data_IF_802971931344
#
_entry.id   IF_802971931344
#
_cell.length_a   1.000
_cell.length_b   1.000
_cell.length_c   1.000
_cell.angle_alpha   90.00
_cell.angle_beta   90.00
_cell.angle_gamma   90.00
#
_symmetry.space_group_name_H-M   'P 1'
#
loop_
_entity.id
_entity.type
_entity.pdbx_description
1 polymer ?
#
# COMPACT_ATOMS: atom_id res chain seq x y z
N UNK A 1 -62.67 -38.42 -1.23
CA UNK A 1 -61.99 -37.83 -0.07
C UNK A 1 -60.37 -38.09 -0.48
N UNK A 2 -59.73 -37.13 -1.11
CA UNK A 2 -58.20 -37.57 -1.48
C UNK A 2 -57.91 -35.92 -0.86
N UNK A 3 -56.88 -35.67 0.52
CA UNK A 3 -56.12 -34.79 0.13
C UNK A 3 -54.52 -34.77 -0.23
N UNK A 4 -54.16 -34.12 -1.13
CA UNK A 4 -53.07 -33.84 -1.29
C UNK A 4 -52.62 -32.87 -0.45
N UNK A 5 -51.35 -33.44 0.05
CA UNK A 5 -50.74 -32.19 0.77
C UNK A 5 -49.50 -31.47 -0.14
N UNK A 6 -49.40 -30.65 -0.42
CA UNK A 6 -48.24 -29.80 -0.58
C UNK A 6 -46.95 -29.58 0.36
N UNK A 7 -46.10 -30.44 0.12
CA UNK A 7 -44.32 -29.85 0.55
C UNK A 7 -43.68 -28.86 0.02
N UNK A 8 -44.12 -27.29 0.57
CA UNK A 8 -42.66 -26.06 0.17
C UNK A 8 -41.89 -26.58 0.45
N UNK A 9 -40.77 -27.12 0.02
CA UNK A 9 -39.40 -27.04 0.78
C UNK A 9 -38.73 -25.80 -0.14
N UNK A 10 -38.30 -24.95 1.08
CA UNK A 10 -37.56 -23.63 0.82
C UNK A 10 -35.68 -24.25 1.53
N UNK A 11 -35.39 -24.31 0.11
CA UNK A 11 -34.35 -24.56 -0.14
C UNK A 11 -33.55 -22.87 0.03
N UNK A 12 -32.84 -22.87 1.84
CA UNK A 12 -32.58 -21.37 2.05
C UNK A 12 -31.07 -21.71 1.49
N UNK A 13 -30.58 -21.37 0.56
CA UNK A 13 -29.01 -21.28 -0.24
C UNK A 13 -28.69 -20.10 0.95
N UNK A 14 -28.20 -20.79 1.91
CA UNK A 14 -26.92 -19.66 3.08
C UNK A 14 -25.67 -20.02 2.03
N UNK A 15 -25.65 -18.67 1.54
CA UNK A 15 -24.27 -17.92 0.43
C UNK A 15 -23.29 -17.71 2.09
N UNK A 16 -22.56 -18.45 2.65
CA UNK A 16 -21.62 -18.36 3.07
C UNK A 16 -20.78 -17.47 2.41
N UNK A 17 -20.76 -16.18 2.85
CA UNK A 17 -19.31 -15.12 2.03
C UNK A 17 -18.47 -15.65 3.09
N UNK A 18 -17.40 -16.53 2.82
CA UNK A 18 -16.44 -16.09 3.74
C UNK A 18 -15.34 -14.62 3.65
N UNK A 19 -16.44 -13.69 4.08
CA UNK A 19 -15.09 -12.44 3.84
C UNK A 19 -14.33 -13.38 5.35
N UNK A 20 -12.73 -12.94 4.88
CA UNK A 20 -11.68 -13.23 5.59
C UNK A 20 -12.08 -12.08 6.54
N UNK A 21 -12.46 -12.14 7.83
CA UNK A 21 -12.71 -10.98 8.51
C UNK A 21 -11.22 -10.88 9.48
N UNK A 22 -10.69 -9.15 9.76
CA UNK A 22 -10.07 -8.14 10.43
C UNK A 22 -10.17 -9.03 11.77
N UNK A 23 -9.33 -9.04 12.95
CA UNK A 23 -9.83 -9.09 14.28
C UNK A 23 -9.66 -7.62 14.79
N UNK A 24 -11.30 -7.31 15.08
CA UNK A 24 -11.85 -6.02 14.96
C UNK A 24 -11.18 -5.88 16.56
N UNK A 25 -11.45 -6.83 17.08
CA UNK A 25 -10.77 -6.38 19.35
C UNK A 25 -9.51 -6.17 19.23
N UNK A 26 -8.27 -6.55 18.60
CA UNK A 26 -6.85 -6.34 18.49
C UNK A 26 -6.79 -4.71 17.85
N UNK A 27 -7.62 -4.62 16.41
CA UNK A 27 -7.67 -2.93 16.04
C UNK A 27 -8.19 -1.84 17.05
N UNK A 28 -9.20 -2.52 18.12
CA UNK A 28 -9.52 -1.49 18.74
C UNK A 28 -8.73 -1.35 19.67
N UNK A 29 -8.08 -2.54 20.59
CA UNK A 29 -7.02 -1.93 21.62
C UNK A 29 -6.03 -1.64 20.86
N UNK A 30 -5.17 -1.71 19.72
CA UNK A 30 -4.59 -0.66 19.24
C UNK A 30 -4.62 0.74 19.14
N UNK A 31 -6.23 1.02 18.81
CA UNK A 31 -6.48 2.37 18.44
C UNK A 31 -6.54 2.68 20.20
N UNK A 32 -7.14 2.29 20.81
CA UNK A 32 -7.05 2.89 21.96
C UNK A 32 -5.59 3.22 22.80
N UNK A 33 -4.90 2.60 22.63
CA UNK A 33 -3.56 2.55 22.92
C UNK A 33 -2.93 3.90 22.12
N UNK A 34 -3.14 3.83 21.23
CA UNK A 34 -2.67 4.97 19.90
C UNK A 34 -2.92 6.52 20.33
N UNK A 35 -4.96 6.36 20.99
CA UNK A 35 -4.95 7.77 21.15
C UNK A 35 -4.62 8.01 22.34
N UNK A 36 -4.46 6.93 23.89
CA UNK A 36 -3.69 7.64 24.57
C UNK A 36 -2.08 8.02 24.34
N UNK A 37 -1.31 7.67 23.60
CA UNK A 37 -0.03 8.18 23.64
C UNK A 37 0.56 8.64 22.16
N UNK A 38 -0.22 9.14 21.42
CA UNK A 38 -0.06 10.20 19.79
C UNK A 38 0.13 11.08 20.05
N UNK A 39 1.22 11.80 20.11
CA UNK A 39 2.07 12.97 19.98
C UNK A 39 2.62 13.55 18.63
N UNK A 40 2.03 12.82 17.53
CA UNK A 40 2.71 13.60 16.51
C UNK A 40 1.23 13.07 15.14
N UNK A 41 0.84 14.26 14.51
CA UNK A 41 -0.34 13.87 14.11
C UNK A 41 -1.35 13.83 14.10
N UNK A 42 -3.11 13.79 13.87
CA UNK A 42 -4.30 13.41 13.97
C UNK A 42 -5.30 12.42 13.80
N UNK A 43 -5.19 11.99 14.72
CA UNK A 43 -6.65 10.73 14.26
C UNK A 43 -7.84 11.11 13.34
N UNK A 44 -7.76 10.27 12.54
CA UNK A 44 -9.12 10.42 11.59
C UNK A 44 -9.19 8.46 11.65
N UNK A 45 -10.67 8.10 11.62
CA UNK A 45 -11.07 7.23 11.38
C UNK A 45 -11.96 7.20 9.98
N UNK A 46 -11.32 6.18 9.36
CA UNK A 46 -11.89 5.87 7.80
C UNK A 46 -13.00 4.81 8.00
N UNK A 47 -13.53 5.33 6.99
CA UNK A 47 -14.48 4.16 6.92
C UNK A 47 -14.37 3.09 5.22
N UNK A 48 -14.09 2.11 5.44
CA UNK A 48 -14.62 0.92 4.67
C UNK A 48 -15.51 -0.14 4.34
N UNK A 49 -16.34 0.04 3.56
CA UNK A 49 -17.82 -0.63 3.62
C UNK A 49 -18.78 -0.39 5.20
N UNK A 50 -18.72 -1.39 6.27
CA UNK A 50 -19.17 -1.20 6.77
C UNK A 50 -18.46 -0.62 8.37
N UNK A 51 -17.59 -0.54 8.21
CA UNK A 51 -16.11 -0.25 8.82
C UNK A 51 -15.11 0.37 8.82
N UNK A 52 -14.97 1.13 10.09
CA UNK A 52 -14.36 1.86 10.42
C UNK A 52 -12.91 1.31 10.89
N UNK A 53 -11.94 2.04 10.77
CA UNK A 53 -10.63 1.52 11.01
C UNK A 53 -9.90 3.35 11.32
N UNK A 54 -8.76 3.04 12.35
CA UNK A 54 -8.02 4.00 12.65
C UNK A 54 -6.89 4.54 11.57
N UNK A 55 -6.61 5.61 11.51
CA UNK A 55 -5.44 6.63 10.64
C UNK A 55 -5.27 7.61 11.28
N UNK A 56 -3.71 7.68 11.38
CA UNK A 56 -3.38 8.91 11.90
C UNK A 56 -2.74 9.39 10.46
N UNK A 57 -3.14 10.99 10.31
CA UNK A 57 -2.81 11.88 9.11
C UNK A 57 -1.73 12.78 9.86
N UNK A 58 -0.95 12.82 8.91
CA UNK A 58 0.54 14.28 9.50
C UNK A 58 0.64 15.18 8.41
N UNK A 59 0.25 16.87 8.63
CA UNK A 59 0.60 17.26 7.43
C UNK A 59 1.54 17.63 7.12
N UNK A 60 2.16 17.99 5.81
CA UNK A 60 3.49 18.17 5.62
C UNK A 60 4.08 19.61 6.10
N UNK A 61 5.37 19.81 6.53
CA UNK A 61 5.50 20.98 6.88
C UNK A 61 5.83 22.27 5.21
N UNK A 62 5.51 22.08 3.91
CA UNK A 62 5.37 22.75 3.18
C UNK A 62 3.86 23.08 2.57
N UNK A 63 3.09 24.04 3.38
CA UNK A 63 1.81 24.43 2.18
C UNK A 63 1.31 23.76 1.21
N UNK A 64 2.09 24.28 0.28
CA UNK A 64 2.32 24.40 -0.99
C UNK A 64 2.18 23.22 -2.06
N UNK A 65 2.56 21.93 -0.96
CA UNK A 65 2.72 20.84 -1.73
C UNK A 65 1.54 19.95 -1.54
N UNK A 66 1.19 19.12 -2.74
CA UNK A 66 -0.18 18.29 -2.69
C UNK A 66 0.55 17.00 -3.05
N UNK A 67 2.40 16.36 -2.43
CA UNK A 67 2.11 14.99 -2.27
C UNK A 67 2.02 14.49 -0.86
N UNK A 68 1.32 13.20 -0.72
CA UNK A 68 0.93 12.63 0.29
C UNK A 68 1.06 10.99 -0.04
N UNK A 69 1.78 10.12 1.06
CA UNK A 69 2.20 9.40 1.45
C UNK A 69 1.01 8.11 2.47
N UNK A 70 0.78 6.97 1.69
CA UNK A 70 0.04 6.46 2.45
C UNK A 70 1.07 5.48 3.11
N UNK A 71 1.33 5.54 4.41
CA UNK A 71 1.95 4.29 5.61
C UNK A 71 1.41 2.81 5.73
N UNK A 72 2.12 1.97 5.74
CA UNK A 72 1.56 0.47 5.68
C UNK A 72 1.98 -0.18 6.72
N UNK A 73 2.05 -0.64 7.57
CA UNK A 73 2.50 -1.91 8.74
C UNK A 73 2.94 -3.22 8.16
N UNK A 74 3.54 -3.93 9.15
CA UNK A 74 3.24 -5.17 8.66
C UNK A 74 2.59 -6.10 9.60
N UNK A 75 2.10 -7.62 9.04
CA UNK A 75 1.50 -8.10 9.90
C UNK A 75 1.97 -8.12 11.46
N UNK A 76 0.36 -7.56 12.27
CA UNK A 76 -0.30 -8.07 13.97
C UNK A 76 0.61 -6.49 14.04
N UNK A 77 1.05 -5.47 13.12
CA UNK A 77 1.72 -4.45 13.61
C UNK A 77 0.79 -3.09 13.59
N UNK A 78 0.93 -1.75 13.49
CA UNK A 78 -0.23 -0.86 13.72
C UNK A 78 0.19 0.52 13.13
N UNK A 79 -0.34 1.69 12.82
CA UNK A 79 -0.12 2.42 12.61
C UNK A 79 0.65 3.55 12.72
N UNK A 80 1.01 3.24 14.23
CA UNK A 80 2.07 3.61 14.91
C UNK A 80 3.20 3.31 15.36
N UNK A 81 3.52 1.98 15.27
CA UNK A 81 4.42 1.36 15.27
C UNK A 81 5.80 1.71 15.29
N UNK A 82 6.49 1.69 16.31
CA UNK A 82 7.74 1.90 16.22
C UNK A 82 8.62 0.79 15.50
N UNK A 83 9.99 0.75 15.16
CA UNK A 83 10.10 1.93 15.01
C UNK A 83 9.83 2.68 13.70
N UNK A 84 10.15 1.78 12.58
CA UNK A 84 9.82 1.98 10.82
C UNK A 84 8.66 2.88 10.86
N UNK A 85 7.40 2.32 11.24
CA UNK A 85 6.03 3.11 10.69
C UNK A 85 6.18 4.44 11.49
N UNK A 86 6.40 4.97 12.32
CA UNK A 86 6.57 5.56 13.39
C UNK A 86 7.35 6.76 12.41
N UNK A 87 8.77 6.46 12.65
CA UNK A 87 9.81 7.15 11.68
C UNK A 87 8.98 7.40 9.98
N UNK A 88 8.65 6.53 9.40
CA UNK A 88 8.04 7.31 7.99
C UNK A 88 6.98 7.88 8.00
N UNK A 89 5.93 7.77 9.26
CA UNK A 89 4.63 9.12 9.10
C UNK A 89 5.40 10.32 10.08
N UNK A 90 6.34 10.53 10.65
CA UNK A 90 6.92 11.48 11.25
C UNK A 90 8.21 12.24 10.10
N UNK A 91 8.86 11.73 9.50
CA UNK A 91 9.92 12.29 9.17
C UNK A 91 9.54 12.23 7.57
N UNK A 92 9.04 11.94 7.01
CA UNK A 92 8.17 12.15 5.74
C UNK A 92 7.28 13.73 5.55
N UNK A 93 6.72 14.05 6.26
CA UNK A 93 6.03 15.24 6.35
C UNK A 93 7.09 16.49 6.46
N UNK A 94 8.99 16.37 6.59
CA UNK A 94 9.79 17.24 6.59
C UNK A 94 10.45 17.32 5.39
N UNK A 95 10.00 16.38 4.99
CA UNK A 95 10.23 16.23 3.51
C UNK A 95 9.47 16.40 2.48
N UNK A 96 8.35 17.27 2.37
CA UNK A 96 7.41 17.35 1.38
C UNK A 96 6.23 16.35 1.43
N UNK A 97 6.40 15.51 2.37
CA UNK A 97 5.51 14.46 1.88
C UNK A 97 4.32 13.99 3.48
N UNK A 98 3.10 14.67 2.98
CA UNK A 98 2.24 14.49 4.23
C UNK A 98 2.03 12.90 4.50
N UNK A 99 1.23 12.42 5.38
CA UNK A 99 0.97 11.28 5.42
C UNK A 99 -0.21 10.89 6.25
N UNK A 100 -0.92 9.38 5.47
CA UNK A 100 -1.83 9.03 6.25
C UNK A 100 -1.08 7.52 6.44
N UNK A 101 -1.06 7.03 7.84
CA UNK A 101 -1.02 6.10 8.56
C UNK A 101 -1.82 4.84 8.93
N UNK A 102 -2.53 4.31 8.26
CA UNK A 102 -3.51 3.02 8.12
C UNK A 102 -3.69 2.05 8.95
N UNK A 103 -4.39 1.62 9.87
CA UNK A 103 -4.54 0.31 10.39
C UNK A 103 -5.29 -0.57 8.97
N UNK A 104 -3.96 -1.01 8.89
CA UNK A 104 -4.20 -2.86 7.78
C UNK A 104 -4.93 -3.24 8.48
N UNK A 105 -5.76 -4.59 7.91
CA UNK A 105 -6.71 -5.60 8.53
C UNK A 105 -5.39 -6.27 9.30
N UNK A 106 -6.20 -7.18 9.97
CA UNK A 106 -5.11 -7.91 11.32
C UNK A 106 -5.99 -9.28 11.24
N UNK A 107 -5.01 -10.17 11.48
CA UNK A 107 -5.57 -11.63 12.10
C UNK A 107 -5.23 -11.83 13.74
N UNK A 108 -6.03 -12.67 14.13
CA UNK A 108 -5.72 -12.85 15.30
C UNK A 108 -3.60 -13.33 16.19
N UNK A 109 -3.53 -13.36 17.27
CA UNK A 109 -2.15 -13.20 17.58
C UNK A 109 -1.56 -14.54 17.19
N UNK A 110 0.18 -14.40 17.00
CA UNK A 110 0.35 -15.22 16.31
C UNK A 110 0.56 -15.76 14.37
N UNK A 111 -0.55 -15.36 14.20
CA UNK A 111 -1.35 -15.75 12.74
C UNK A 111 -0.22 -15.83 11.60
N UNK A 112 -0.16 -16.69 11.07
CA UNK A 112 1.43 -16.92 9.83
C UNK A 112 0.89 -16.05 8.44
N UNK A 113 1.74 -15.56 7.94
CA UNK A 113 1.77 -15.13 6.73
C UNK A 113 0.64 -15.16 5.75
N UNK A 114 0.19 -16.75 5.61
CA UNK A 114 -0.60 -17.18 4.67
C UNK A 114 -1.86 -16.64 4.99
N UNK A 115 -2.16 -16.92 6.68
CA UNK A 115 -3.39 -16.24 7.26
C UNK A 115 -4.03 -15.10 6.49
N UNK A 116 -2.92 -13.92 6.49
CA UNK A 116 -3.24 -12.93 5.82
C UNK A 116 -3.79 -12.79 4.68
N UNK A 117 -3.98 -13.28 3.69
CA UNK A 117 -4.36 -13.49 2.58
C UNK A 117 -5.70 -13.44 2.43
N UNK A 118 -6.82 -13.88 2.84
CA UNK A 118 -7.98 -13.61 2.89
C UNK A 118 -8.17 -12.04 3.04
N UNK A 119 -7.30 -11.48 4.00
CA UNK A 119 -7.54 -9.77 4.02
C UNK A 119 -7.30 -9.09 3.36
N UNK A 120 -7.16 -9.20 1.47
CA UNK A 120 -6.43 -8.55 0.82
C UNK A 120 -7.06 -7.63 0.33
N UNK A 121 -8.86 -8.30 0.11
CA UNK A 121 -9.69 -7.74 0.09
C UNK A 121 -10.35 -6.63 0.52
N UNK A 122 -10.00 -6.67 1.83
CA UNK A 122 -10.63 -5.87 2.92
C UNK A 122 -9.62 -4.67 2.88
N UNK A 123 -8.02 -4.88 3.06
CA UNK A 123 -6.77 -4.65 2.66
C UNK A 123 -7.18 -3.64 1.25
N UNK A 124 -7.47 -4.02 0.46
CA UNK A 124 -7.74 -2.61 -1.20
C UNK A 124 -9.21 -2.08 -0.99
N UNK A 125 -10.14 -2.33 0.26
CA UNK A 125 -11.10 -1.64 0.61
C UNK A 125 -10.91 -0.20 1.55
N UNK A 126 -10.01 -1.17 2.41
CA UNK A 126 -9.19 0.25 3.36
C UNK A 126 -8.18 1.23 2.79
N UNK A 127 -7.66 0.62 1.36
CA UNK A 127 -6.47 1.45 0.80
C UNK A 127 -7.25 2.54 -0.61
N UNK A 128 -8.55 2.21 -0.83
CA UNK A 128 -9.57 3.06 -1.79
C UNK A 128 -10.06 4.12 -0.84
N UNK A 129 -10.63 3.76 0.75
CA UNK A 129 -10.78 4.75 1.64
C UNK A 129 -9.82 5.63 1.59
N UNK A 130 -8.69 5.27 2.44
CA UNK A 130 -7.29 6.40 2.12
C UNK A 130 -6.85 7.06 1.09
N UNK A 131 -6.88 6.71 -0.09
CA UNK A 131 -6.67 7.79 -1.31
C UNK A 131 -8.05 8.54 -1.65
N UNK A 132 -9.34 7.97 -1.21
CA UNK A 132 -10.22 9.17 -1.17
C UNK A 132 -10.29 9.76 -0.17
N UNK A 133 -9.35 9.84 0.84
CA UNK A 133 -9.56 10.79 1.95
C UNK A 133 -8.99 12.04 1.48
N UNK A 134 -7.53 11.32 0.89
CA UNK A 134 -6.43 12.13 0.32
C UNK A 134 -6.75 13.20 -0.89
N UNK A 135 -7.54 12.61 -1.94
CA UNK A 135 -8.10 13.52 -2.88
C UNK A 135 -8.72 14.45 -2.29
N UNK A 136 -9.75 14.04 -1.42
CA UNK A 136 -10.38 15.10 -0.55
C UNK A 136 -9.57 16.54 0.18
N UNK A 137 -8.40 15.71 0.71
CA UNK A 137 -7.84 16.94 0.90
C UNK A 137 -6.97 17.53 -0.41
N UNK A 138 -7.38 17.73 -1.43
CA UNK A 138 -6.36 17.89 -2.60
C UNK A 138 -5.40 18.21 -3.01
N UNK A 139 -4.74 16.64 -2.26
CA UNK A 139 -3.49 15.59 -2.82
C UNK A 139 -3.81 15.18 -4.06
N UNK A 140 -2.68 15.89 -5.18
CA UNK A 140 -2.68 15.07 -6.81
C UNK A 140 -1.85 14.32 -6.53
N UNK A 141 -0.53 14.12 -5.96
CA UNK A 141 0.44 12.91 -5.85
C UNK A 141 0.59 11.99 -4.83
N UNK A 142 -0.46 11.12 -4.86
CA UNK A 142 -0.60 9.67 -3.99
C UNK A 142 0.63 8.96 -4.01
N UNK A 143 1.02 8.45 -3.28
CA UNK A 143 2.37 7.29 -3.10
C UNK A 143 1.58 6.00 -2.03
N UNK A 144 2.53 5.21 -2.32
CA UNK A 144 2.27 3.81 -1.13
C UNK A 144 3.73 3.41 -0.39
N UNK A 145 4.01 3.69 0.97
CA UNK A 145 4.72 3.07 1.50
C UNK A 145 4.21 1.95 2.36
N UNK A 146 4.81 0.66 2.15
CA UNK A 146 4.41 -0.24 3.37
C UNK A 146 5.60 -1.22 3.57
N UNK A 147 5.41 -1.56 4.49
CA UNK A 147 6.20 -2.55 5.36
C UNK A 147 5.79 -4.18 5.20
N UNK A 148 6.35 -5.07 5.03
CA UNK A 148 5.84 -6.42 4.78
C UNK A 148 4.56 -6.62 4.40
N UNK A 149 4.05 -7.65 4.94
CA UNK A 149 2.30 -7.87 4.76
C UNK A 149 1.88 -7.03 3.78
N UNK A 150 1.88 -5.41 4.79
CA UNK A 150 1.72 -4.43 4.11
C UNK A 150 1.66 -3.36 3.01
N UNK A 151 2.97 -3.99 2.36
CA UNK A 151 3.22 -3.47 1.41
C UNK A 151 3.12 -4.62 0.06
N UNK A 152 3.16 -6.29 1.04
CA UNK A 152 2.40 -7.17 -0.58
C UNK A 152 0.70 -6.95 -0.49
N UNK A 153 0.05 -6.46 0.26
CA UNK A 153 -1.59 -6.11 -0.20
C UNK A 153 -1.11 -4.72 -0.88
N UNK A 154 -0.52 -3.81 -0.40
CA UNK A 154 -0.17 -2.55 -1.65
C UNK A 154 -0.36 -3.29 -2.75
N UNK A 155 0.97 -3.78 -2.97
CA UNK A 155 1.18 -4.65 -4.55
C UNK A 155 0.12 -5.73 -5.15
N UNK A 156 -0.65 -6.50 -4.32
CA UNK A 156 -1.73 -6.71 -5.00
C UNK A 156 -2.76 -5.82 -5.46
N UNK A 157 -3.39 -4.63 -5.07
CA UNK A 157 -4.07 -3.89 -4.88
C UNK A 157 -4.00 -2.74 -5.54
N UNK A 158 -2.89 -2.92 -6.44
CA UNK A 158 -1.95 -1.49 -7.05
C UNK A 158 -2.77 -1.54 -8.42
N UNK A 159 -3.04 -2.82 -9.44
CA UNK A 159 -4.26 -2.52 -10.23
C UNK A 159 -5.37 -1.62 -9.95
N UNK A 160 -6.33 -2.01 -8.66
CA UNK A 160 -7.14 -1.62 -8.66
C UNK A 160 -7.09 -0.08 -7.68
N UNK A 161 -6.19 0.41 -8.07
CA UNK A 161 -5.73 1.70 -7.81
C UNK A 161 -5.04 2.49 -8.67
N UNK A 162 -4.52 1.60 -9.81
CA UNK A 162 -3.76 2.35 -10.87
C UNK A 162 -3.90 3.69 -11.13
N UNK A 163 -4.30 4.29 -11.59
CA UNK A 163 -4.97 5.91 -11.50
C UNK A 163 -5.02 6.61 -10.40
N UNK A 164 -5.10 6.37 -9.06
CA UNK A 164 -5.29 6.92 -7.99
C UNK A 164 -3.85 7.15 -7.23
N UNK A 165 -2.53 6.27 -7.62
CA UNK A 165 -1.75 6.49 -7.01
C UNK A 165 -0.02 6.49 -8.06
N UNK A 166 0.75 7.25 -7.50
CA UNK A 166 1.87 7.52 -8.74
C UNK A 166 2.90 6.71 -8.18
N UNK A 167 3.11 6.16 -7.27
CA UNK A 167 4.43 5.65 -7.01
C UNK A 167 4.23 4.16 -5.11
N UNK A 168 4.81 3.25 -5.74
CA UNK A 168 4.66 2.30 -4.30
C UNK A 168 5.96 2.05 -3.88
N UNK A 169 6.30 2.01 -2.83
CA UNK A 169 7.32 1.56 -1.75
C UNK A 169 7.27 0.29 -0.88
N UNK A 170 7.99 -0.51 -1.64
CA UNK A 170 8.04 -1.58 -1.24
C UNK A 170 8.83 -2.26 0.08
N UNK A 171 8.81 -2.61 1.41
CA UNK A 171 10.31 -2.81 2.54
C UNK A 171 10.03 -4.29 2.60
N UNK A 172 10.66 -5.29 2.70
CA UNK A 172 11.03 -6.30 2.95
C UNK A 172 9.17 -7.10 2.50
N UNK A 173 8.72 -7.06 1.51
CA UNK A 173 7.73 -8.06 1.37
C UNK A 173 8.17 -9.82 1.57
N UNK A 174 6.84 -10.26 1.86
CA UNK A 174 7.43 -11.65 2.13
C UNK A 174 6.98 -12.61 0.62
N UNK A 175 7.56 -13.15 0.39
CA UNK A 175 7.69 -13.90 -1.01
C UNK A 175 7.82 -14.97 -0.44
N UNK A 176 6.60 -16.04 -0.30
CA UNK A 176 7.21 -17.44 -0.11
C UNK A 176 5.57 -18.22 -0.28
N UNK A 177 6.19 -19.86 0.08
CA UNK A 177 4.66 -20.67 0.01
C UNK A 177 3.86 -20.39 -1.46
N UNK A 178 2.83 -20.97 -0.95
CA UNK A 178 1.94 -20.47 -2.11
C UNK A 178 1.43 -19.16 -3.34
N UNK A 179 1.89 -18.09 -2.65
CA UNK A 179 1.71 -17.09 -3.28
C UNK A 179 3.21 -16.34 -3.64
N UNK A 180 3.99 -16.84 -3.79
CA UNK A 180 5.49 -16.25 -4.40
C UNK A 180 4.82 -16.07 -6.12
N UNK A 181 4.59 -17.12 -7.17
CA UNK A 181 3.62 -17.07 -8.26
C UNK A 181 2.84 -15.70 -8.26
N UNK A 182 2.07 -15.59 -8.05
CA UNK A 182 1.38 -14.47 -7.63
C UNK A 182 1.63 -12.97 -7.44
N UNK A 183 2.58 -12.94 -6.25
CA UNK A 183 3.68 -11.79 -6.28
C UNK A 183 4.87 -11.44 -7.45
N UNK A 184 5.15 -12.50 -8.14
CA UNK A 184 5.62 -11.90 -9.07
C UNK A 184 4.67 -11.84 -10.48
N UNK A 185 3.67 -12.39 -10.75
CA UNK A 185 2.66 -11.56 -11.20
C UNK A 185 2.08 -10.29 -11.36
N UNK A 186 2.23 -10.26 -9.78
CA UNK A 186 1.62 -8.31 -10.24
C UNK A 186 2.62 -7.27 -9.78
N UNK A 187 3.93 -8.09 -9.62
CA UNK A 187 5.43 -6.99 -9.90
C UNK A 187 5.59 -6.73 -11.57
N UNK A 188 5.09 -7.96 -12.26
CA UNK A 188 5.11 -7.91 -13.84
C UNK A 188 4.02 -6.94 -14.30
N UNK A 189 2.85 -7.19 -13.25
CA UNK A 189 1.53 -5.83 -13.90
C UNK A 189 1.63 -4.47 -13.71
N UNK A 190 2.79 -4.24 -12.92
CA UNK A 190 2.71 -2.94 -12.13
C UNK A 190 3.22 -2.04 -13.57
N UNK A 191 2.62 -0.68 -13.72
CA UNK A 191 3.00 -0.07 -14.49
C UNK A 191 3.64 1.36 -13.70
N UNK A 192 3.17 1.47 -12.62
CA UNK A 192 3.90 2.36 -11.97
C UNK A 192 4.83 2.58 -11.12
N UNK A 193 6.14 3.45 -10.89
CA UNK A 193 7.14 3.50 -10.27
C UNK A 193 7.42 2.43 -9.12
N UNK A 194 8.42 1.83 -8.82
CA UNK A 194 8.55 0.83 -7.64
C UNK A 194 10.01 0.80 -7.02
N UNK A 195 10.09 0.90 -5.59
CA UNK A 195 10.95 0.63 -4.64
C UNK A 195 10.90 -0.55 -4.29
N UNK A 196 11.66 -1.45 -4.38
CA UNK A 196 11.87 -3.13 -3.66
C UNK A 196 13.18 -2.98 -2.45
N UNK A 197 12.80 -1.96 -1.75
CA UNK A 197 13.07 -2.18 -0.44
C UNK A 197 13.79 -3.44 0.06
N UNK A 198 15.05 -3.86 -0.13
CA UNK A 198 15.66 -5.06 1.20
C UNK A 198 16.45 -4.81 2.18
N UNK A 199 15.90 -5.01 3.36
CA UNK A 199 16.68 -4.56 4.63
C UNK A 199 17.37 -5.81 5.36
N UNK A 200 18.75 -5.12 6.01
CA UNK A 200 19.34 -6.38 6.43
C UNK A 200 20.20 -7.09 5.69
N UNK A 201 20.21 -9.12 6.41
CA UNK A 201 21.35 -9.75 6.04
C UNK A 201 20.68 -10.38 4.71
N UNK A 202 21.09 -10.38 3.30
CA UNK A 202 21.09 -11.10 2.55
C UNK A 202 21.17 -12.27 2.85
N UNK A 203 20.07 -13.67 2.66
CA UNK A 203 20.10 -14.73 3.20
C UNK A 203 19.60 -15.61 2.01
N UNK A 204 20.17 -16.84 1.18
CA UNK A 204 19.74 -17.28 0.07
C UNK A 204 18.47 -17.42 -0.44
N UNK A 205 17.19 -17.77 0.50
CA UNK A 205 16.23 -17.50 0.27
C UNK A 205 15.85 -16.29 -0.34
N UNK A 206 15.64 -15.14 0.30
CA UNK A 206 15.57 -13.42 0.20
C UNK A 206 16.55 -13.11 -1.06
N UNK A 207 17.44 -13.53 -1.39
CA UNK A 207 18.41 -13.50 -2.84
C UNK A 207 17.96 -14.15 -3.81
N UNK A 208 17.57 -15.09 -3.53
CA UNK A 208 16.88 -15.61 -4.85
C UNK A 208 15.40 -15.31 -5.15
N UNK A 209 14.46 -14.99 -4.13
CA UNK A 209 13.30 -13.88 -4.08
C UNK A 209 13.75 -12.74 -4.64
N UNK A 210 14.70 -11.96 -4.57
CA UNK A 210 15.22 -10.73 -4.85
C UNK A 210 15.24 -10.92 -6.48
N UNK A 211 15.76 -11.41 -6.76
CA UNK A 211 16.44 -11.98 -8.38
C UNK A 211 15.20 -12.10 -9.06
N UNK A 212 14.21 -13.37 -8.51
CA UNK A 212 12.86 -13.50 -9.41
C UNK A 212 12.13 -12.33 -9.44
N UNK A 213 11.66 -11.19 -8.60
CA UNK A 213 11.06 -9.84 -8.50
C UNK A 213 11.74 -9.19 -9.96
N UNK A 214 13.03 -8.90 -9.52
CA UNK A 214 14.05 -8.51 -10.42
C UNK A 214 13.64 -8.68 -11.64
N UNK A 215 14.02 -10.04 -12.10
CA UNK A 215 13.26 -10.62 -13.41
C UNK A 215 12.33 -10.06 -13.73
N UNK A 216 11.11 -10.46 -13.01
CA UNK A 216 9.43 -10.11 -12.91
C UNK A 216 8.99 -8.55 -13.39
N UNK A 217 9.74 -7.75 -12.72
CA UNK A 217 9.88 -6.12 -13.43
C UNK A 217 10.72 -5.95 -14.46
N UNK A 218 11.54 -7.24 -15.14
CA UNK A 218 12.31 -6.50 -16.24
C UNK A 218 11.67 -5.49 -17.18
N UNK A 219 9.99 -5.22 -17.39
CA UNK A 219 9.40 -4.28 -18.01
C UNK A 219 9.19 -3.26 -17.85
N UNK A 220 9.64 -3.34 -16.51
CA UNK A 220 9.15 -1.87 -15.46
C UNK A 220 10.62 -1.30 -15.65
N UNK A 221 10.60 -0.16 -15.66
CA UNK A 221 11.95 0.70 -16.60
C UNK A 221 12.09 1.91 -15.15
N UNK A 222 11.14 1.60 -14.07
CA UNK A 222 10.79 2.51 -13.22
C UNK A 222 11.17 1.94 -11.86
N UNK A 223 11.54 0.76 -12.08
CA UNK A 223 11.46 -0.65 -10.98
C UNK A 223 12.86 -0.56 -10.36
N UNK A 224 13.11 -0.16 -9.10
CA UNK A 224 14.29 -0.20 -8.24
C UNK A 224 14.73 -1.07 -7.59
N UNK A 225 15.03 -2.16 -7.09
CA UNK A 225 15.46 -3.16 -6.48
C UNK A 225 17.11 -2.18 -5.38
N UNK A 226 16.86 -2.22 -3.77
CA UNK A 226 17.98 -1.30 -3.46
C UNK A 226 18.32 -2.99 -1.90
N UNK A 227 19.29 -3.07 -2.22
CA UNK A 227 19.81 -3.86 -0.66
C UNK A 227 20.18 -2.76 0.61
N UNK A 228 20.12 -2.59 1.49
CA UNK A 228 20.92 -1.72 2.69
C UNK A 228 20.79 -2.04 4.11
N UNK A 229 21.69 -1.90 4.70
CA UNK A 229 21.91 -2.24 6.36
C UNK A 229 20.52 -1.90 6.64
N UNK A 230 20.35 -2.32 7.91
CA UNK A 230 19.62 -2.59 9.05
C UNK A 230 19.55 -1.31 10.21
N UNK A 231 19.43 -0.22 9.27
CA UNK A 231 19.87 1.23 10.06
C UNK A 231 18.22 2.09 9.84
N UNK A 232 17.42 1.88 10.64
CA UNK A 232 16.37 2.98 10.03
C UNK A 232 16.32 4.05 9.80
N UNK A 233 17.42 5.25 10.23
CA UNK A 233 17.22 5.89 9.20
C UNK A 233 17.73 6.42 8.16
N UNK A 234 18.61 5.14 7.84
CA UNK A 234 19.01 4.96 6.59
C UNK A 234 17.47 4.36 5.86
N UNK A 235 17.05 3.47 5.90
CA UNK A 235 15.48 3.06 5.40
C UNK A 235 14.50 4.55 5.08
N UNK A 236 14.48 5.35 6.09
CA UNK A 236 13.51 6.09 6.14
C UNK A 236 13.94 7.46 4.93
N UNK A 237 15.17 7.61 4.88
CA UNK A 237 15.98 8.27 4.09
C UNK A 237 16.11 7.88 2.73
N UNK A 238 16.54 6.65 2.75
CA UNK A 238 15.94 5.84 1.60
C UNK A 238 14.77 5.85 0.47
N UNK A 239 13.75 5.62 1.65
CA UNK A 239 12.07 5.91 1.04
C UNK A 239 12.02 7.42 0.41
N UNK A 240 12.02 8.54 1.39
CA UNK A 240 11.57 10.37 0.83
C UNK A 240 12.78 10.21 -0.14
N UNK A 241 13.81 9.94 -0.47
CA UNK A 241 15.17 10.53 -1.17
C UNK A 241 14.74 9.59 -2.83
N UNK A 242 13.83 8.41 -2.49
CA UNK A 242 13.05 7.90 -3.89
C UNK A 242 11.96 8.64 -4.09
N UNK A 243 11.18 8.69 -3.39
CA UNK A 243 9.86 9.49 -3.60
C UNK A 243 9.96 10.63 -4.18
N UNK A 244 10.77 11.15 -3.65
CA UNK A 244 10.90 12.70 -4.66
C UNK A 244 11.56 12.57 -5.94
N UNK A 245 12.95 11.40 -6.17
CA UNK A 245 13.50 11.35 -7.68
C UNK A 245 12.18 11.01 -8.08
N UNK A 246 10.96 9.64 -8.13
CA UNK A 246 10.31 9.57 -8.87
C UNK A 246 9.26 9.96 -9.54
N UNK A 247 8.94 10.97 -8.46
CA UNK A 247 7.69 11.59 -8.65
C UNK A 247 8.13 13.33 -9.94
N UNK A 248 9.84 13.58 -9.46
CA UNK A 248 10.76 14.35 -10.55
C UNK A 248 10.91 13.88 -11.71
N UNK A 249 11.15 12.79 -11.74
CA UNK A 249 11.23 11.57 -13.34
C UNK A 249 9.28 11.55 -14.13
N UNK A 250 8.63 11.39 -13.07
CA UNK A 250 7.29 11.40 -13.72
C UNK A 250 6.78 12.75 -14.35
N UNK A 251 6.91 13.84 -13.42
CA UNK A 251 6.35 14.75 -14.21
C UNK A 251 7.60 15.92 -15.38
N UNK A 252 8.98 14.85 -15.39
CA UNK A 252 9.68 15.57 -16.81
C UNK A 252 9.19 14.78 -17.46
N UNK A 253 8.18 13.69 -17.78
CA UNK A 253 7.82 12.70 -18.62
C UNK A 253 6.51 13.49 -19.41
N UNK A 254 5.64 13.67 -18.39
CA UNK A 254 5.08 14.78 -18.82
C UNK A 254 4.51 15.87 -19.42
N UNK A 255 5.82 16.74 -19.04
CA UNK A 255 6.28 17.83 -20.15
C UNK A 255 6.86 17.51 -21.63
N UNK A 256 7.46 16.48 -21.37
CA UNK A 256 8.25 16.16 -22.85
C UNK A 256 7.13 15.46 -23.94
N UNK A 257 5.80 14.72 -23.58
CA UNK A 257 5.30 13.99 -23.88
C UNK A 257 4.23 15.53 -24.36
N UNK A 258 3.63 16.16 -23.40
CA UNK A 258 2.89 17.94 -23.95
C UNK A 258 3.55 18.02 -24.75
N UNK A 259 4.97 18.73 -24.65
CA UNK A 259 6.18 19.46 -25.52
C UNK A 259 5.94 18.81 -27.46
N UNK A 260 5.85 17.21 -27.12
CA UNK A 260 5.94 16.89 -28.21
C UNK A 260 4.37 16.42 -29.26
N UNK A 261 3.30 16.84 -28.60
CA UNK A 261 1.86 16.74 -29.05
C UNK A 261 1.70 18.55 -29.78
N UNK A 262 2.39 19.32 -29.12
CA UNK A 262 1.95 20.92 -29.49
C UNK A 262 3.08 20.87 -30.98
N UNK A 263 3.95 20.66 -31.33
CA UNK A 263 4.63 20.43 -32.21
C UNK A 263 3.96 20.45 -33.27
N UNK A 264 3.77 21.40 -34.02
CA UNK A 264 2.67 20.85 -35.24
C UNK A 264 3.82 20.17 -36.88
N UNK A 265 3.18 19.08 -37.39
CA UNK A 265 3.52 18.12 -38.34
C UNK A 265 4.23 18.86 -39.07
N UNK A 266 5.34 19.91 -38.75
CA UNK A 266 5.99 20.53 -40.51
C UNK A 266 7.16 19.86 -40.79
N UNK A 267 5.89 19.83 -42.19
CA UNK A 267 6.89 19.33 -43.58
C UNK A 267 7.31 18.01 -43.93
N UNK A 268 6.15 17.42 -44.62
CA UNK A 268 6.00 16.50 -45.99
C UNK A 268 5.45 17.33 -46.37
N UNK A 269 5.88 18.09 -47.36
CA UNK A 269 5.69 18.75 -48.75
C UNK A 269 6.71 18.86 -49.02
N UNK A 270 6.91 18.02 -50.64
CA UNK A 270 7.56 18.36 -51.48
C UNK A 270 8.19 19.49 -52.27
#
# INVERSE_FOLDING_TARGET
MNRLKYWLVLIGGFWSFVCGATDVAREADFAERIAATLYAGEIVWLQANDRKFLSIYTETEYPDIKEAAIILHDKGADPDRKPLIHGLRTELPKHRWSTLAIQMPLRESGAKAEDYFDLFVEATARLRAAVKFLEKKEYETIAIVGHGMGALMALQAQSALQDDIKALAMIDIPVAGNRAASTLEWIRQAELPILDLLVGRETPIVAVSAAKRRLAAKDNTHYRQVSISADESMMVKRVYSWLRRAIETLASAENDEEADEKEPAKNKAD
#
